data_IF_452167793482
#
_entry.id   IF_452167793482
#
_cell.length_a   1.000
_cell.length_b   1.000
_cell.length_c   1.000
_cell.angle_alpha   90.00
_cell.angle_beta   90.00
_cell.angle_gamma   90.00
#
_symmetry.space_group_name_H-M   'P 1'
#
loop_
_entity.id
_entity.type
_entity.pdbx_description
1 polymer ?
#
# COMPACT_ATOMS: atom_id res chain seq x y z
N UNK A 1 -12.67 -20.96 11.17
CA UNK A 1 -11.65 -21.04 12.34
C UNK A 1 -10.91 -19.92 12.59
N UNK A 2 -10.27 -19.44 11.09
CA UNK A 2 -8.99 -19.00 10.87
C UNK A 2 -9.92 -17.32 11.04
N UNK A 3 -10.69 -16.86 10.74
CA UNK A 3 -11.40 -15.60 10.60
C UNK A 3 -11.95 -15.17 12.29
N UNK A 4 -12.39 -16.24 12.38
CA UNK A 4 -12.56 -15.96 14.03
C UNK A 4 -11.64 -15.92 14.83
N UNK A 5 -10.42 -17.00 14.73
CA UNK A 5 -8.96 -15.99 15.73
C UNK A 5 -8.46 -15.22 15.55
N UNK A 6 -8.73 -14.71 14.11
CA UNK A 6 -8.09 -13.57 13.52
C UNK A 6 -9.01 -12.07 14.08
N UNK A 7 -10.27 -12.56 14.18
CA UNK A 7 -11.14 -11.62 14.95
C UNK A 7 -10.91 -11.02 16.20
N UNK A 8 -10.80 -12.17 17.53
CA UNK A 8 -10.39 -12.24 18.68
C UNK A 8 -9.15 -11.45 19.01
N UNK A 9 -7.95 -11.79 17.96
CA UNK A 9 -6.74 -11.11 18.34
C UNK A 9 -6.59 -9.93 17.93
N UNK A 10 -7.03 -9.25 16.70
CA UNK A 10 -6.65 -8.52 16.13
C UNK A 10 -7.96 -7.48 16.48
N UNK A 11 -9.53 -7.39 16.96
CA UNK A 11 -10.52 -7.22 17.16
C UNK A 11 -10.71 -5.82 15.65
N UNK A 12 -9.93 -6.01 14.60
CA UNK A 12 -10.79 -5.55 13.23
C UNK A 12 -12.10 -4.63 12.60
N UNK A 13 -12.31 -3.89 12.40
CA UNK A 13 -13.19 -3.35 12.07
C UNK A 13 -14.14 -4.60 11.06
N UNK A 14 -13.67 -5.04 10.17
CA UNK A 14 -14.04 -6.37 9.11
C UNK A 14 -12.65 -7.24 8.61
N UNK A 15 -13.11 -8.20 8.07
CA UNK A 15 -12.13 -9.11 7.09
C UNK A 15 -12.97 -9.29 5.99
N UNK A 16 -12.14 -9.22 5.04
CA UNK A 16 -12.42 -9.51 3.81
C UNK A 16 -11.25 -10.35 3.06
N UNK A 17 -11.84 -11.25 1.99
CA UNK A 17 -11.26 -12.54 1.75
C UNK A 17 -10.97 -12.17 0.29
N UNK A 18 -9.83 -11.97 -0.14
CA UNK A 18 -9.39 -11.71 -1.33
C UNK A 18 -7.87 -13.41 -2.39
N UNK A 19 -8.92 -13.91 -2.23
CA UNK A 19 -8.22 -15.69 -2.35
C UNK A 19 -8.76 -15.39 -4.34
N UNK A 20 -8.42 -14.64 -4.91
CA UNK A 20 -9.03 -14.81 -6.10
C UNK A 20 -7.53 -14.81 -7.08
N UNK A 21 -6.12 -14.90 -6.78
CA UNK A 21 -5.19 -15.17 -7.50
C UNK A 21 -4.88 -16.52 -8.05
N UNK A 22 -4.35 -16.54 -9.13
CA UNK A 22 -4.55 -17.77 -10.22
C UNK A 22 -4.20 -19.10 -9.42
N UNK A 23 -3.02 -18.66 -8.81
CA UNK A 23 -2.42 -19.94 -7.89
C UNK A 23 -3.32 -20.52 -6.70
N UNK A 24 -4.47 -20.35 -6.65
CA UNK A 24 -5.68 -21.23 -5.99
C UNK A 24 -6.15 -22.23 -7.26
N UNK A 25 -6.22 -22.20 -8.62
CA UNK A 25 -6.78 -22.78 -9.07
C UNK A 25 -5.60 -24.11 -9.57
N UNK A 26 -4.43 -24.27 -8.85
CA UNK A 26 -3.49 -25.10 -9.04
C UNK A 26 -3.66 -26.20 -7.87
N UNK A 27 -4.32 -25.78 -7.09
CA UNK A 27 -4.48 -26.52 -6.20
C UNK A 27 -6.24 -26.81 -5.91
N UNK A 28 -6.86 -27.20 -6.75
CA UNK A 28 -8.19 -27.30 -7.10
C UNK A 28 -9.10 -26.49 -6.58
N UNK A 29 -9.05 -25.19 -6.36
CA UNK A 29 -10.00 -24.27 -5.24
C UNK A 29 -10.56 -23.54 -6.02
N UNK A 30 -12.04 -23.17 -5.91
CA UNK A 30 -12.28 -21.83 -7.14
C UNK A 30 -11.79 -20.22 -6.20
N UNK A 31 -11.78 -19.26 -7.09
CA UNK A 31 -11.05 -17.85 -6.58
C UNK A 31 -12.69 -17.81 -5.41
N UNK A 32 -12.26 -17.01 -4.66
CA UNK A 32 -13.29 -16.17 -4.34
C UNK A 32 -12.81 -14.67 -3.49
N UNK A 33 -13.82 -14.12 -3.50
CA UNK A 33 -14.15 -12.64 -2.99
C UNK A 33 -15.37 -12.32 -1.97
N UNK A 34 -14.98 -12.16 -1.06
CA UNK A 34 -16.23 -11.74 -0.04
C UNK A 34 -15.42 -11.39 1.36
N UNK A 35 -16.51 -10.52 2.01
CA UNK A 35 -16.72 -10.36 3.41
C UNK A 35 -16.95 -11.69 4.30
N UNK A 36 -16.00 -11.68 5.14
CA UNK A 36 -15.76 -13.04 5.57
C UNK A 36 -16.51 -12.90 7.39
N UNK A 37 -16.08 -11.13 7.92
CA UNK A 37 -16.91 -11.13 9.11
C UNK A 37 -16.65 -9.11 9.11
N UNK A 38 -17.85 -8.77 9.92
CA UNK A 38 -17.55 -7.19 10.13
C UNK A 38 -18.45 -6.52 8.70
N UNK A 39 -17.89 -5.35 8.70
CA UNK A 39 -18.11 -4.52 7.96
C UNK A 39 -17.48 -4.79 6.30
N UNK A 40 -18.44 -4.15 5.69
CA UNK A 40 -17.85 -4.22 4.23
C UNK A 40 -17.00 -3.23 3.97
N UNK A 41 -15.63 -3.07 3.41
CA UNK A 41 -14.80 -2.42 3.47
C UNK A 41 -14.84 -0.97 2.44
N UNK A 42 -15.07 -0.17 2.74
CA UNK A 42 -15.37 1.22 2.12
C UNK A 42 -14.59 1.48 0.47
N UNK A 43 -15.17 2.20 -0.66
CA UNK A 43 -14.38 1.89 -1.66
C UNK A 43 -12.58 2.54 -1.54
N UNK A 44 -12.42 3.67 -0.59
CA UNK A 44 -11.48 3.95 -0.35
C UNK A 44 -10.66 4.15 0.85
N UNK A 45 -9.97 3.10 1.79
CA UNK A 45 -9.87 2.96 2.90
C UNK A 45 -8.52 4.07 2.78
N UNK A 46 -8.51 4.95 3.51
CA UNK A 46 -7.03 5.48 4.16
C UNK A 46 -6.26 4.94 5.37
N UNK A 47 -4.84 4.71 4.01
CA UNK A 47 -4.01 4.31 5.11
C UNK A 47 -2.59 5.24 5.25
N UNK A 48 -2.38 5.12 6.66
CA UNK A 48 -0.69 6.43 6.78
C UNK A 48 0.46 4.85 6.66
N UNK A 49 1.51 5.57 6.45
CA UNK A 49 2.85 4.79 6.31
C UNK A 49 4.01 6.02 6.13
N UNK A 50 4.71 5.89 7.71
CA UNK A 50 5.68 7.23 7.44
C UNK A 50 4.82 8.71 7.50
N UNK A 51 4.26 8.76 8.25
CA UNK A 51 3.09 10.42 7.76
C UNK A 51 2.88 10.53 6.66
N UNK A 52 2.22 9.53 5.86
CA UNK A 52 1.79 10.16 4.39
C UNK A 52 0.60 9.09 4.15
N UNK A 53 -0.17 9.74 3.90
CA UNK A 53 -1.73 9.12 3.59
C UNK A 53 -1.84 8.63 2.19
N UNK A 54 -2.34 7.53 2.43
CA UNK A 54 -3.25 6.63 0.78
C UNK A 54 -4.19 6.38 0.74
N UNK A 55 -5.27 6.45 -0.31
CA UNK A 55 -5.99 5.52 -0.63
C UNK A 55 -5.83 4.54 -1.09
N UNK A 56 -6.60 3.65 -0.34
CA UNK A 56 -6.61 2.01 -0.84
C UNK A 56 -7.94 1.81 -1.40
N UNK A 57 -7.69 0.94 -2.35
CA UNK A 57 -9.36 0.30 -2.72
C UNK A 57 -8.56 -1.48 -2.50
N UNK A 58 -9.29 -1.61 -1.37
CA UNK A 58 -9.21 -3.59 -0.87
C UNK A 58 -10.08 -4.00 -1.71
N UNK A 59 -10.86 -4.11 -2.44
CA UNK A 59 -11.70 -4.84 -3.42
C UNK A 59 -11.53 -4.91 -4.37
N UNK A 60 -10.56 -3.90 -5.40
CA UNK A 60 -10.79 -3.93 -6.94
C UNK A 60 -9.10 -3.59 -7.13
N UNK A 61 -8.69 -2.86 -5.99
CA UNK A 61 -7.04 -2.84 -6.22
C UNK A 61 -5.74 -4.22 -6.36
N UNK A 62 -5.01 -3.83 -7.16
CA UNK A 62 -4.21 -4.70 -7.19
C UNK A 62 -3.38 -5.57 -5.93
N UNK A 63 -3.30 -6.62 -5.82
CA UNK A 63 -3.38 -7.35 -4.55
C UNK A 63 -4.28 -7.72 -3.79
N UNK A 64 -3.56 -6.82 -2.66
CA UNK A 64 -4.95 -5.78 -1.61
C UNK A 64 -5.13 -4.64 -1.55
N UNK A 65 -4.78 -4.41 -2.39
CA UNK A 65 -5.00 -2.76 -3.40
C UNK A 65 -3.94 -1.75 -2.98
N UNK A 66 -2.71 -2.60 -2.29
CA UNK A 66 -1.34 -1.45 -2.14
C UNK A 66 -0.33 -2.33 -1.96
N UNK A 67 0.65 -1.89 -2.77
CA UNK A 67 2.16 -2.73 -2.22
C UNK A 67 3.06 -2.37 -0.59
N UNK A 68 2.74 -2.97 0.22
CA UNK A 68 3.16 -2.50 1.20
C UNK A 68 4.67 -3.21 1.58
N UNK A 69 5.01 -4.43 0.58
CA UNK A 69 6.20 -4.51 0.50
C UNK A 69 7.41 -3.72 -0.23
N UNK A 70 6.78 -2.84 -0.93
CA UNK A 70 7.95 -1.58 -1.02
C UNK A 70 7.96 -0.18 -0.10
N UNK A 71 7.13 -0.67 1.13
CA UNK A 71 7.10 0.70 1.76
C UNK A 71 9.05 0.72 2.21
N UNK A 72 9.55 0.38 2.40
CA UNK A 72 11.18 0.58 2.87
C UNK A 72 11.87 1.46 1.79
N UNK A 73 11.39 0.70 0.49
CA UNK A 73 12.25 1.36 -0.88
C UNK A 73 11.37 2.80 -1.41
N UNK A 74 9.97 2.77 -0.54
CA UNK A 74 9.59 4.47 -1.30
C UNK A 74 10.45 5.52 0.16
N UNK A 75 10.64 4.99 1.30
CA UNK A 75 11.54 5.80 2.12
C UNK A 75 13.17 5.76 1.80
N UNK A 76 13.17 5.09 1.32
CA UNK A 76 15.22 4.99 0.67
C UNK A 76 15.20 6.15 -0.49
N UNK A 77 13.64 6.23 -1.78
CA UNK A 77 13.89 6.98 -2.25
C UNK A 77 13.73 8.41 -1.98
N UNK A 78 12.67 8.82 -0.73
CA UNK A 78 13.09 9.82 -0.35
C UNK A 78 13.86 10.54 0.16
N UNK A 79 14.89 9.71 0.81
CA UNK A 79 16.19 9.99 1.33
C UNK A 79 17.00 10.45 0.75
N UNK A 80 16.93 9.56 -0.47
CA UNK A 80 17.89 9.91 -1.74
C UNK A 80 17.71 10.79 -2.42
N UNK A 81 16.62 11.24 -2.66
CA UNK A 81 16.01 13.01 -3.51
C UNK A 81 15.84 13.82 -2.33
N UNK A 82 16.55 13.72 -1.02
CA UNK A 82 16.97 14.85 0.00
C UNK A 82 18.68 14.62 -0.40
N UNK A 83 19.22 13.86 0.46
CA UNK A 83 20.55 14.20 0.32
C UNK A 83 20.84 14.97 -1.43
N UNK A 84 20.56 14.53 -2.50
CA UNK A 84 20.70 15.09 -4.09
C UNK A 84 20.79 16.31 -4.11
N UNK A 85 19.40 16.86 -3.44
CA UNK A 85 18.78 18.07 -3.05
C UNK A 85 19.99 19.09 -2.25
N UNK A 86 20.48 18.23 -1.22
CA UNK A 86 21.04 18.68 -0.37
C UNK A 86 22.45 19.06 -1.48
N UNK A 87 23.31 17.92 -1.57
CA UNK A 87 24.35 18.15 -2.09
C UNK A 87 24.52 18.99 -3.79
N UNK A 88 23.23 19.32 -4.57
CA UNK A 88 23.29 19.92 -5.61
C UNK A 88 22.13 21.27 -4.93
N UNK A 89 22.11 22.36 -4.73
CA UNK A 89 20.86 23.13 -3.99
C UNK A 89 20.28 24.00 -5.46
N UNK A 90 21.19 23.98 -6.20
CA UNK A 90 20.82 24.92 -7.85
C UNK A 90 20.84 24.07 -8.85
N UNK A 91 20.54 22.26 -8.65
CA UNK A 91 20.43 21.97 -9.48
C UNK A 91 18.59 21.10 -9.20
N UNK A 92 17.99 20.93 -10.03
CA UNK A 92 16.36 20.67 -9.87
C UNK A 92 16.72 18.67 -9.88
N UNK A 93 16.25 18.33 -8.71
CA UNK A 93 15.63 16.65 -9.03
C UNK A 93 14.81 16.66 -9.88
N UNK A 94 14.58 15.73 -11.12
CA UNK A 94 13.91 14.92 -11.84
C UNK A 94 13.63 13.74 -11.43
N UNK A 95 12.63 13.18 -11.20
CA UNK A 95 12.19 11.70 -10.73
C UNK A 95 11.19 11.39 -12.44
N UNK A 96 11.63 10.03 -12.70
CA UNK A 96 10.83 9.59 -13.71
C UNK A 96 10.11 8.36 -12.95
N UNK A 97 8.76 7.96 -12.72
CA UNK A 97 8.33 7.39 -12.05
C UNK A 97 7.51 6.43 -13.04
N UNK A 98 7.74 5.47 -13.61
CA UNK A 98 7.12 4.04 -14.51
C UNK A 98 6.63 2.90 -13.45
N UNK A 99 5.90 2.49 -14.15
CA UNK A 99 4.92 1.53 -13.69
C UNK A 99 4.34 1.87 -12.17
N UNK A 100 3.69 3.10 -12.25
CA UNK A 100 3.46 4.04 -10.70
C UNK A 100 2.52 3.51 -9.94
N UNK A 101 1.40 2.44 -10.38
CA UNK A 101 0.45 2.38 -10.19
C UNK A 101 -0.65 3.48 -9.54
N UNK A 102 -0.61 3.36 -8.12
CA UNK A 102 -1.27 4.42 -7.27
C UNK A 102 -0.43 5.99 -7.00
N UNK A 103 0.49 5.80 -7.34
CA UNK A 103 1.68 6.77 -7.23
C UNK A 103 2.84 6.98 -6.24
N UNK A 104 2.88 5.54 -5.28
CA UNK A 104 3.33 5.60 -3.74
C UNK A 104 5.12 6.08 -4.24
N UNK A 105 5.79 6.24 -5.08
CA UNK A 105 7.10 6.30 -5.56
C UNK A 105 7.22 7.60 -5.18
N UNK A 106 6.34 8.23 -6.65
CA UNK A 106 6.11 9.96 -6.74
C UNK A 106 5.63 10.65 -5.78
N UNK A 107 4.73 10.36 -4.49
CA UNK A 107 4.48 10.96 -3.53
C UNK A 107 5.87 10.70 -2.57
N UNK A 108 6.36 9.99 -2.62
CA UNK A 108 7.59 9.95 -1.66
C UNK A 108 8.49 11.10 -1.82
N UNK A 109 9.13 10.93 -3.77
CA UNK A 109 9.86 11.68 -4.24
C UNK A 109 9.51 13.45 -4.15
N UNK A 110 8.17 13.38 -4.26
CA UNK A 110 7.64 14.83 -3.94
C UNK A 110 7.55 15.41 -2.38
N UNK A 111 7.58 14.48 -1.40
CA UNK A 111 7.42 14.56 0.17
C UNK A 111 9.10 14.81 0.60
N UNK A 112 9.71 14.45 -0.23
CA UNK A 112 11.29 14.22 0.03
C UNK A 112 12.19 15.44 0.48
N UNK A 113 12.44 15.57 1.53
CA UNK A 113 13.37 16.58 2.73
C UNK A 113 12.04 17.49 3.59
N UNK A 114 10.58 16.93 3.34
CA UNK A 114 9.86 17.54 4.35
C UNK A 114 10.06 16.59 5.55
N UNK A 115 10.42 17.08 6.56
CA UNK A 115 10.09 16.35 8.03
C UNK A 115 8.54 16.02 8.26
N UNK A 116 8.33 14.71 8.24
CA UNK A 116 7.21 14.30 8.58
C UNK A 116 6.73 15.09 9.98
N UNK A 117 5.53 15.23 9.46
CA UNK A 117 4.21 15.76 10.90
C UNK A 117 4.75 15.49 11.83
#
# INVERSE_FOLDING_TARGET
MLAELLWDIVAPRGIYERSDVDVRGKEGLKPARAVLKGDEPPGNIAIEEYGRRFYVDLVRGHKTGFYLDQRENRALLAELVAQRKSAQPDTPVRCLNLFSYTGGFGLYALSAGRDSP
#
